data_IF_412117586572
#
_entry.id   IF_412117586572
#
_cell.length_a   1.000
_cell.length_b   1.000
_cell.length_c   1.000
_cell.angle_alpha   90.00
_cell.angle_beta   90.00
_cell.angle_gamma   90.00
#
_symmetry.space_group_name_H-M   'P 1'
#
loop_
_entity.id
_entity.type
_entity.pdbx_description
1 polymer ?
#
# COMPACT_ATOMS: atom_id res chain seq x y z
N UNK A 1 18.28 4.35 -15.95
CA UNK A 1 17.86 5.94 -15.02
C UNK A 1 16.65 5.65 -14.36
N UNK A 2 17.13 5.94 -13.16
CA UNK A 2 15.63 6.21 -12.37
C UNK A 2 14.35 6.74 -12.54
N UNK A 3 13.08 6.15 -12.75
CA UNK A 3 12.23 6.38 -13.21
C UNK A 3 11.43 8.07 -12.64
N UNK A 4 11.96 8.21 -11.35
CA UNK A 4 12.16 9.97 -10.85
C UNK A 4 12.45 10.56 -11.63
N UNK A 5 13.49 10.42 -12.37
CA UNK A 5 14.56 11.27 -13.37
C UNK A 5 13.55 11.79 -14.58
N UNK A 6 12.86 10.95 -15.13
CA UNK A 6 11.73 11.24 -16.31
C UNK A 6 10.78 11.61 -15.85
N UNK A 7 10.05 11.86 -14.52
CA UNK A 7 9.14 12.76 -14.00
C UNK A 7 8.67 14.27 -14.41
N UNK A 8 7.71 14.64 -14.71
CA UNK A 8 7.67 16.04 -14.55
C UNK A 8 7.98 16.55 -13.19
N UNK A 9 8.78 17.64 -13.35
CA UNK A 9 9.11 18.33 -11.78
C UNK A 9 7.97 18.82 -11.05
N UNK A 10 7.66 18.65 -10.14
CA UNK A 10 6.93 18.94 -8.72
C UNK A 10 5.63 17.96 -8.95
N UNK A 11 5.95 16.68 -9.67
CA UNK A 11 4.60 15.66 -10.05
C UNK A 11 4.66 15.41 -8.25
N UNK A 12 3.07 15.14 -8.19
CA UNK A 12 2.38 14.59 -6.78
C UNK A 12 2.47 12.63 -7.18
N UNK A 13 2.91 12.05 -6.32
CA UNK A 13 3.36 10.44 -6.17
C UNK A 13 1.70 10.23 -5.58
N UNK A 14 1.05 9.20 -5.39
CA UNK A 14 -0.03 8.81 -4.89
C UNK A 14 0.20 7.36 -5.27
N UNK A 15 0.65 6.66 -4.05
CA UNK A 15 0.34 4.96 -4.01
C UNK A 15 -0.24 4.29 -2.80
N UNK A 16 -1.34 3.98 -3.47
CA UNK A 16 -2.43 2.99 -2.45
C UNK A 16 -2.81 1.40 -3.00
N UNK A 17 -1.22 0.90 -3.72
CA UNK A 17 -0.96 -0.47 -4.39
C UNK A 17 -0.31 -1.44 -3.11
N UNK A 18 0.65 -1.19 -3.71
CA UNK A 18 2.05 -1.67 -2.65
C UNK A 18 3.10 -0.71 -2.30
N UNK A 19 4.02 -0.77 -1.21
CA UNK A 19 5.01 -0.41 -0.80
C UNK A 19 6.08 -0.18 -1.48
N UNK A 20 6.53 -1.91 -1.80
CA UNK A 20 7.94 -2.61 -2.64
C UNK A 20 7.27 -1.48 -4.55
N UNK A 21 6.59 -1.16 -4.67
CA UNK A 21 6.78 -0.13 -5.92
C UNK A 21 7.58 0.86 -6.47
N UNK A 22 7.62 1.58 -5.10
CA UNK A 22 8.59 3.04 -4.50
C UNK A 22 9.17 3.01 -3.75
N UNK A 23 10.53 2.43 -4.33
CA UNK A 23 12.27 2.70 -3.49
C UNK A 23 12.18 3.75 -2.41
N UNK A 24 12.01 3.63 -1.03
CA UNK A 24 11.52 4.88 -0.17
C UNK A 24 12.60 6.10 -0.12
N UNK A 25 13.90 5.43 0.07
CA UNK A 25 15.39 6.56 0.00
C UNK A 25 15.48 7.38 -1.80
N UNK A 26 14.80 6.96 -2.51
CA UNK A 26 14.47 7.37 -4.12
C UNK A 26 13.73 8.50 -3.95
N UNK A 27 12.47 7.94 -3.36
CA UNK A 27 11.42 9.11 -3.06
C UNK A 27 11.95 10.68 -2.27
N UNK A 28 12.46 9.76 -0.94
CA UNK A 28 13.19 11.25 -0.18
C UNK A 28 13.89 12.01 -0.76
N UNK A 29 15.16 11.51 -1.57
CA UNK A 29 15.73 12.08 -2.61
C UNK A 29 14.99 13.20 -3.46
N UNK A 30 13.85 12.54 -3.96
CA UNK A 30 12.91 13.27 -4.48
C UNK A 30 12.22 14.25 -4.36
N UNK A 31 11.86 14.10 -3.25
CA UNK A 31 11.24 15.27 -2.12
C UNK A 31 12.12 16.27 -1.72
N UNK A 32 13.55 16.11 -1.38
CA UNK A 32 14.48 17.15 -0.88
C UNK A 32 14.93 17.80 -2.48
N UNK A 33 15.06 17.12 -3.73
CA UNK A 33 15.71 17.81 -4.54
C UNK A 33 14.53 18.65 -5.04
N UNK A 34 12.75 18.68 -4.48
CA UNK A 34 11.81 19.40 -5.43
C UNK A 34 11.76 18.77 -6.35
N UNK A 35 11.79 17.70 -6.78
CA UNK A 35 11.80 16.79 -8.21
C UNK A 35 10.39 16.31 -8.37
N UNK A 36 10.29 15.43 -6.99
CA UNK A 36 8.59 15.29 -6.42
C UNK A 36 8.55 16.46 -5.68
N UNK A 37 6.63 16.96 -5.32
CA UNK A 37 6.35 18.06 -5.36
C UNK A 37 6.04 17.47 -3.62
N UNK A 38 5.06 16.39 -3.97
CA UNK A 38 4.37 15.80 -2.97
C UNK A 38 4.40 14.39 -2.55
N UNK A 39 3.69 13.90 -1.79
CA UNK A 39 3.71 12.25 -1.58
C UNK A 39 2.26 11.76 -1.08
N UNK A 40 1.63 11.16 -1.61
CA UNK A 40 0.24 10.29 -0.51
C UNK A 40 0.52 8.80 -0.51
N UNK A 41 0.75 8.17 0.28
CA UNK A 41 1.14 7.04 0.86
C UNK A 41 0.42 6.43 1.62
N UNK A 42 -0.22 5.46 1.13
CA UNK A 42 -1.24 4.29 2.16
C UNK A 42 -0.64 3.00 2.29
N UNK A 43 0.63 2.84 1.56
CA UNK A 43 1.60 1.27 1.45
C UNK A 43 2.71 1.82 1.89
N UNK A 44 3.68 1.17 2.77
CA UNK A 44 5.17 2.09 2.69
C UNK A 44 6.01 0.30 2.29
N UNK A 45 7.40 0.41 1.86
CA UNK A 45 8.34 -0.45 1.67
C UNK A 45 8.12 -1.80 2.87
N UNK A 46 8.78 -1.07 3.84
CA UNK A 46 8.78 -2.34 5.00
C UNK A 46 7.25 -1.97 6.00
N UNK A 47 6.36 -2.13 5.41
CA UNK A 47 5.16 -2.40 5.89
C UNK A 47 4.74 -3.64 6.98
N UNK A 48 5.32 -4.35 6.72
CA UNK A 48 5.09 -6.06 7.15
C UNK A 48 5.24 -5.99 8.67
N UNK A 49 6.41 -5.16 9.23
CA UNK A 49 6.90 -4.99 10.58
C UNK A 49 5.77 -4.10 11.35
N UNK A 50 5.27 -2.82 11.00
CA UNK A 50 5.04 -1.82 11.36
C UNK A 50 3.41 -1.88 11.64
N UNK A 51 2.69 -2.40 10.65
CA UNK A 51 1.46 -2.11 11.04
C UNK A 51 0.83 -3.17 10.95
N UNK A 52 1.10 -4.63 11.47
CA UNK A 52 0.74 -5.39 11.73
C UNK A 52 0.55 -6.07 12.97
N UNK A 53 1.89 -5.17 14.04
CA UNK A 53 1.71 -5.30 15.08
C UNK A 53 1.23 -4.02 15.93
N UNK A 54 0.33 -4.41 17.24
CA UNK A 54 -0.10 -3.17 18.38
C UNK A 54 1.39 -2.81 18.83
N UNK A 55 1.82 -1.61 18.56
CA UNK A 55 3.06 -0.85 18.88
C UNK A 55 2.76 0.73 19.56
N UNK A 56 1.35 1.02 19.73
CA UNK A 56 1.32 2.35 20.30
C UNK A 56 2.21 2.49 21.35
N UNK A 57 2.83 2.19 22.10
CA UNK A 57 3.44 2.12 23.33
C UNK A 57 5.36 2.27 23.06
N UNK A 58 5.55 1.64 21.29
CA UNK A 58 6.89 1.16 21.07
C UNK A 58 7.44 2.66 20.68
N UNK A 59 8.42 2.93 20.63
CA UNK A 59 9.35 4.06 19.74
C UNK A 59 9.73 3.44 17.94
N UNK A 60 9.02 4.25 17.18
CA UNK A 60 8.98 3.43 16.04
C UNK A 60 10.50 3.56 15.63
N UNK A 61 11.36 2.55 15.24
CA UNK A 61 13.31 2.29 15.62
C UNK A 61 13.24 2.99 13.51
N UNK A 62 12.32 3.07 12.52
CA UNK A 62 12.56 2.98 11.62
C UNK A 62 12.57 4.66 11.46
N UNK A 63 13.94 5.03 11.41
CA UNK A 63 14.31 6.36 11.06
C UNK A 63 13.97 7.11 9.51
N UNK A 64 13.89 6.16 8.28
CA UNK A 64 13.68 6.42 7.13
C UNK A 64 12.07 6.52 6.91
N UNK A 65 11.17 5.81 7.65
CA UNK A 65 9.58 6.55 7.84
C UNK A 65 9.54 7.55 8.67
N UNK A 66 10.27 7.72 9.89
CA UNK A 66 9.99 9.13 11.06
C UNK A 66 10.42 10.20 9.69
N UNK A 67 11.43 9.90 9.05
CA UNK A 67 11.75 11.29 8.19
C UNK A 67 10.97 11.51 6.95
N UNK A 68 10.31 10.17 6.60
CA UNK A 68 9.18 10.69 5.58
C UNK A 68 8.07 11.18 5.97
N UNK A 69 7.56 10.33 7.32
CA UNK A 69 6.20 11.25 7.75
C UNK A 69 6.51 13.05 8.22
N UNK A 70 7.76 12.77 8.65
CA UNK A 70 8.46 14.52 9.42
C UNK A 70 8.23 15.60 7.86
N UNK A 71 8.01 14.93 6.69
CA UNK A 71 7.70 16.09 5.65
C UNK A 71 6.62 16.76 5.78
N UNK A 72 6.61 18.28 4.99
CA UNK A 72 4.83 18.99 5.41
C UNK A 72 4.48 18.24 4.21
N UNK A 73 5.44 18.29 2.83
CA UNK A 73 4.68 17.48 1.74
C UNK A 73 4.23 16.27 1.34
N UNK A 74 4.53 15.66 2.71
CA UNK A 74 4.20 13.62 2.64
C UNK A 74 2.56 13.49 3.69
N UNK A 75 2.18 13.26 3.53
CA UNK A 75 0.81 12.49 3.73
C UNK A 75 1.14 10.94 3.67
N UNK A 76 0.97 10.17 5.16
CA UNK A 76 1.32 8.70 5.20
C UNK A 76 0.00 8.33 5.89
N UNK A 77 -0.79 7.37 5.38
CA UNK A 77 -2.03 6.43 6.27
C UNK A 77 -1.81 4.91 6.32
N UNK A 78 -2.19 4.24 7.06
CA UNK A 78 -2.08 2.99 7.26
C UNK A 78 -2.40 1.78 6.90
N UNK A 79 -2.63 1.70 5.45
CA UNK A 79 -3.05 0.90 4.88
C UNK A 79 -4.38 0.73 4.83
N UNK A 80 -5.21 1.93 4.96
CA UNK A 80 -6.63 1.82 4.80
C UNK A 80 -7.83 2.17 3.67
N UNK A 81 -7.14 2.54 2.56
CA UNK A 81 -7.51 2.58 1.60
C UNK A 81 -8.62 2.09 1.02
N UNK A 82 -8.85 0.90 1.55
CA UNK A 82 -10.22 -0.05 1.64
C UNK A 82 -11.51 0.37 2.07
N UNK A 83 -10.71 0.90 3.51
CA UNK A 83 -11.77 1.14 4.97
C UNK A 83 -13.01 2.08 4.05
N UNK A 84 -13.30 1.89 2.77
CA UNK A 84 -15.01 2.78 2.99
C UNK A 84 -16.19 1.84 2.82
N UNK A 85 -17.20 2.47 2.74
CA UNK A 85 -18.36 1.49 3.20
C UNK A 85 -18.86 0.59 2.24
N UNK A 86 -18.22 1.16 0.65
CA UNK A 86 -18.36 0.58 0.09
C UNK A 86 -17.48 -0.55 -0.50
N UNK A 87 -16.36 0.00 -0.65
CA UNK A 87 -15.52 -1.25 -0.30
C UNK A 87 -15.25 -2.67 0.47
N UNK A 88 -16.11 -2.33 1.77
CA UNK A 88 -15.82 -3.31 2.72
C UNK A 88 -17.26 -4.30 2.22
N UNK A 89 -18.41 -3.01 1.70
CA UNK A 89 -19.59 -4.41 1.60
C UNK A 89 -19.09 -5.23 0.18
N UNK A 90 -18.30 -4.51 -0.89
CA UNK A 90 -18.03 -5.39 -2.01
C UNK A 90 -17.15 -6.44 -1.02
N UNK A 91 -16.41 -6.46 -0.35
CA UNK A 91 -15.11 -7.26 0.01
C UNK A 91 -15.91 -8.57 0.51
N UNK A 92 -17.09 -8.24 1.85
CA UNK A 92 -18.15 -9.06 2.41
C UNK A 92 -18.74 -9.87 1.41
N UNK A 93 -19.28 -9.03 0.46
CA UNK A 93 -20.09 -9.96 -0.63
C UNK A 93 -19.57 -10.93 -1.56
N UNK A 94 -18.37 -10.71 -1.62
CA UNK A 94 -17.72 -11.52 -2.76
C UNK A 94 -16.77 -12.20 -1.82
N UNK A 95 -16.16 -12.18 -0.71
CA UNK A 95 -15.88 -13.30 0.72
C UNK A 95 -17.39 -14.32 0.62
N UNK A 96 -18.28 -13.72 0.90
CA UNK A 96 -19.27 -15.10 1.01
C UNK A 96 -19.76 -15.53 -0.44
N UNK A 97 -20.19 -14.61 -1.22
CA UNK A 97 -20.30 -15.84 -2.43
C UNK A 97 -19.02 -16.69 -2.54
N UNK A 98 -17.88 -16.49 -2.88
CA UNK A 98 -16.88 -17.53 -2.97
C UNK A 98 -17.13 -18.44 -2.06
N UNK A 99 -17.37 -18.16 -0.43
CA UNK A 99 -17.61 -19.57 0.34
C UNK A 99 -19.21 -20.28 -0.01
N UNK A 100 -19.56 -19.74 -0.86
CA UNK A 100 -20.75 -20.64 -0.76
C UNK A 100 -20.77 -21.06 -2.18
N UNK A 101 -20.11 -21.00 -3.47
CA UNK A 101 -19.79 -21.61 -4.51
C UNK A 101 -18.58 -22.44 -4.26
N UNK A 102 -17.73 -22.28 -2.97
CA UNK A 102 -16.76 -23.61 -2.41
C UNK A 102 -17.91 -24.86 -1.94
N UNK A 103 -18.62 -24.23 -1.37
CA UNK A 103 -19.42 -25.44 -0.52
C UNK A 103 -20.65 -26.17 -1.23
N UNK A 104 -20.83 -25.53 -2.66
CA UNK A 104 -21.63 -26.40 -3.73
C UNK A 104 -20.60 -27.24 -4.28
N UNK A 105 -19.23 -27.14 -4.18
CA UNK A 105 -18.27 -27.57 -5.42
C UNK A 105 -18.13 -26.39 -6.46
N UNK A 106 -18.86 -25.88 -6.92
CA UNK A 106 -18.45 -24.86 -8.25
C UNK A 106 -16.92 -25.09 -7.90
N UNK A 107 -16.47 -24.56 -9.13
CA UNK A 107 -15.41 -24.00 -9.61
C UNK A 107 -15.02 -22.98 -9.38
N UNK A 108 -14.34 -21.73 -9.11
CA UNK A 108 -14.17 -20.76 -8.97
C UNK A 108 -14.51 -19.90 -10.11
N UNK A 109 -14.85 -18.81 -10.77
CA UNK A 109 -15.13 -18.80 -12.24
C UNK A 109 -14.19 -17.96 -12.65
N UNK A 110 -12.96 -17.32 -11.64
CA UNK A 110 -11.23 -16.28 -12.20
C UNK A 110 -10.26 -17.38 -11.85
N UNK A 111 -9.84 -17.81 -12.19
CA UNK A 111 -8.67 -18.54 -12.06
C UNK A 111 -7.36 -17.39 -11.09
N UNK A 112 -7.52 -16.29 -10.97
CA UNK A 112 -6.70 -15.28 -10.47
C UNK A 112 -7.48 -14.95 -9.16
N UNK A 113 -8.18 -15.67 -8.63
CA UNK A 113 -9.06 -15.64 -7.65
C UNK A 113 -8.85 -16.99 -6.66
N UNK A 114 -8.44 -18.23 -7.70
CA UNK A 114 -8.33 -19.54 -6.83
C UNK A 114 -7.00 -19.74 -6.83
N UNK A 115 -6.54 -19.83 -5.24
CA UNK A 115 -5.26 -20.50 -5.45
C UNK A 115 -5.54 -22.03 -5.14
N UNK A 116 -4.96 -22.54 -6.41
CA UNK A 116 -4.65 -23.87 -6.68
C UNK A 116 -3.65 -24.09 -5.96
N UNK A 117 -3.90 -25.03 -4.85
CA UNK A 117 -2.46 -26.22 -3.89
C UNK A 117 -2.18 -26.99 -5.23
N UNK A 118 -1.00 -26.79 -5.69
CA UNK A 118 -0.51 -27.50 -6.74
C UNK A 118 -0.21 -28.86 -6.26
N UNK A 119 -0.86 -30.17 -6.74
CA UNK A 119 -0.92 -31.40 -6.50
C UNK A 119 0.40 -31.87 -6.39
#
# INVERSE_FOLDING_TARGET
>A
MSAIAGMKPGVVIVNTSRGALIGTEALIDGLKRRRIGAACLDVYEEESDLFYEDRADSIVEDDVLVRLIAMPNVIVTSHQAVLTREALNNIAAATVENLLKFKRGEAAPDPEVCYRCAQ
#
